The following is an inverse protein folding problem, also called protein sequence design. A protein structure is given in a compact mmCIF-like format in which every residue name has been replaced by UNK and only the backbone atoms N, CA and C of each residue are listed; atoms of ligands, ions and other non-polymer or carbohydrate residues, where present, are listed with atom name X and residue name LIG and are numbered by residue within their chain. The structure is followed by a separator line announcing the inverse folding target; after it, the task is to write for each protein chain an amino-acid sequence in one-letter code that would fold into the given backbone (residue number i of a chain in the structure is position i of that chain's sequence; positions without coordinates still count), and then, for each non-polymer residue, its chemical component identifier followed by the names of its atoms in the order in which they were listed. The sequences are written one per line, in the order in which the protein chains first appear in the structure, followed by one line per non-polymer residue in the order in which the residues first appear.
data_IF_556558957804
#
_entry.id   IF_556558957804
#
_cell.length_a   1.000
_cell.length_b   1.000
_cell.length_c   1.000
_cell.angle_alpha   90.00
_cell.angle_beta   90.00
_cell.angle_gamma   90.00
#
_symmetry.space_group_name_H-M   'P 1'
#
loop_
_entity.id
_entity.type
_entity.pdbx_description
1 polymer ?
#
# COMPACT_ATOMS: atom_id res chain seq x y z
N UNK A 1 57.58 -11.15 84.45
CA UNK A 1 57.87 -12.27 83.74
C UNK A 1 56.48 -12.98 83.99
N UNK A 2 56.05 -13.60 82.21
CA UNK A 2 55.41 -14.59 82.01
C UNK A 2 53.55 -13.72 81.34
N UNK A 3 54.07 -13.87 80.09
CA UNK A 3 52.48 -13.55 79.35
C UNK A 3 51.81 -14.98 79.01
N UNK A 4 50.44 -14.37 79.01
CA UNK A 4 49.38 -15.44 78.36
C UNK A 4 48.96 -14.76 77.30
N UNK A 5 49.44 -15.43 76.08
CA UNK A 5 48.37 -15.08 74.56
C UNK A 5 46.71 -15.54 75.02
N UNK A 6 45.82 -14.46 75.12
CA UNK A 6 44.38 -15.16 74.46
C UNK A 6 44.02 -15.02 73.10
N UNK A 7 43.99 -15.76 72.59
CA UNK A 7 43.94 -16.26 70.98
C UNK A 7 42.03 -15.65 70.85
N UNK A 8 42.12 -14.74 70.36
CA UNK A 8 40.34 -14.36 69.87
C UNK A 8 40.27 -14.87 68.36
N UNK A 9 39.44 -15.52 68.62
CA UNK A 9 38.67 -16.31 67.34
C UNK A 9 38.15 -15.40 66.43
N UNK A 10 38.22 -14.62 65.20
CA UNK A 10 36.99 -13.49 64.41
C UNK A 10 36.98 -14.63 63.22
N UNK A 11 35.34 -14.41 64.10
CA UNK A 11 34.58 -15.16 63.46
C UNK A 11 33.86 -14.30 62.01
N UNK A 12 34.58 -14.29 60.49
CA UNK A 12 34.50 -13.60 59.74
C UNK A 12 32.78 -14.17 58.99
N UNK A 13 31.56 -13.34 59.26
CA UNK A 13 30.06 -13.10 58.71
C UNK A 13 30.22 -12.96 57.32
N UNK A 14 30.64 -14.02 56.49
CA UNK A 14 30.55 -13.38 54.99
C UNK A 14 28.68 -13.32 54.19
N UNK A 15 28.60 -12.20 54.52
CA UNK A 15 27.37 -11.41 53.79
C UNK A 15 27.21 -11.63 52.49
N UNK A 16 26.74 -12.51 52.49
CA UNK A 16 26.03 -12.68 50.63
C UNK A 16 25.07 -11.64 50.34
N UNK A 17 25.05 -10.69 49.58
CA UNK A 17 24.58 -10.09 49.39
C UNK A 17 23.99 -10.87 47.75
N UNK A 18 22.95 -11.13 47.82
CA UNK A 18 22.36 -11.91 46.47
C UNK A 18 21.35 -10.74 46.27
N UNK A 19 22.10 -10.02 44.59
CA UNK A 19 21.48 -9.04 44.23
C UNK A 19 20.53 -9.93 43.34
N UNK A 20 19.51 -9.67 43.68
CA UNK A 20 18.30 -10.14 42.88
C UNK A 20 17.95 -9.14 41.66
N UNK A 21 18.85 -9.37 40.42
CA UNK A 21 18.10 -8.76 39.70
C UNK A 21 17.17 -9.00 38.82
N UNK A 22 15.62 -8.51 39.49
CA UNK A 22 14.78 -8.05 38.67
C UNK A 22 15.20 -7.82 37.58
N UNK A 23 14.82 -8.33 36.53
CA UNK A 23 14.93 -8.33 34.58
C UNK A 23 13.87 -7.73 34.88
N UNK A 24 13.42 -6.22 34.69
CA UNK A 24 11.95 -5.95 33.66
C UNK A 24 11.73 -6.55 32.41
N UNK A 25 11.51 -7.68 32.26
CA UNK A 25 11.09 -7.78 30.46
C UNK A 25 10.24 -6.60 30.20
N UNK A 26 10.34 -5.99 29.96
CA UNK A 26 9.43 -5.02 28.94
C UNK A 26 8.57 -5.71 28.57
N UNK A 27 7.15 -5.51 28.77
CA UNK A 27 6.36 -6.41 28.27
C UNK A 27 5.96 -5.94 26.49
N UNK A 28 6.72 -7.33 26.01
CA UNK A 28 6.69 -7.43 24.74
C UNK A 28 4.93 -7.33 24.35
N UNK A 29 4.69 -6.06 23.47
CA UNK A 29 3.16 -5.97 23.35
C UNK A 29 2.70 -7.31 22.15
N UNK A 30 2.13 -8.15 23.34
CA UNK A 30 1.37 -9.20 22.53
C UNK A 30 0.95 -8.71 21.27
N UNK A 31 1.70 -9.02 19.82
CA UNK A 31 0.91 -8.82 18.90
C UNK A 31 -0.66 -9.19 18.37
N UNK A 32 -1.32 -8.32 18.74
CA UNK A 32 -2.89 -8.35 18.49
C UNK A 32 -2.88 -10.13 17.51
N UNK A 33 -3.31 -11.09 17.24
CA UNK A 33 -3.65 -12.24 16.64
C UNK A 33 -4.63 -12.06 15.76
N UNK A 34 -5.01 -10.95 15.53
CA UNK A 34 -5.96 -10.75 14.45
C UNK A 34 -5.39 -11.14 13.16
N UNK A 35 -5.78 -11.40 11.79
CA UNK A 35 -5.25 -11.09 10.62
C UNK A 35 -5.47 -10.04 10.07
N UNK A 36 -3.77 -9.81 9.48
CA UNK A 36 -3.31 -8.59 9.09
C UNK A 36 -4.85 -8.40 8.16
N UNK A 37 -4.33 -6.63 7.81
CA UNK A 37 -5.54 -5.74 6.65
C UNK A 37 -4.45 -5.11 6.21
N UNK A 38 -4.68 -5.47 4.53
CA UNK A 38 -3.92 -4.46 3.66
C UNK A 38 -4.93 -3.75 2.73
N UNK A 39 -5.15 -2.37 2.92
CA UNK A 39 -5.89 -1.69 2.19
C UNK A 39 -5.19 -0.85 0.74
N UNK A 40 -5.55 -0.90 -0.52
CA UNK A 40 -5.38 -0.17 -1.30
C UNK A 40 -6.16 0.84 -2.03
N UNK A 41 -6.33 1.71 -1.96
CA UNK A 41 -6.93 2.89 -2.41
C UNK A 41 -6.27 3.42 -3.76
N UNK A 42 -7.29 3.23 -4.65
CA UNK A 42 -6.97 4.07 -6.06
C UNK A 42 -7.75 5.04 -7.01
N UNK A 43 -7.21 5.62 -7.77
CA UNK A 43 -8.36 6.31 -8.84
C UNK A 43 -9.45 6.02 -9.65
N UNK A 44 -8.62 4.85 -10.36
CA UNK A 44 -9.48 3.97 -11.91
C UNK A 44 -9.58 2.74 -11.95
N UNK A 45 -10.34 1.89 -12.10
CA UNK A 45 -10.42 0.71 -12.14
C UNK A 45 -9.26 0.18 -13.29
N UNK A 46 -8.29 -0.57 -12.97
CA UNK A 46 -6.61 -0.75 -13.43
C UNK A 46 -5.41 -0.02 -13.10
N UNK A 47 -5.57 0.73 -12.11
CA UNK A 47 -4.47 1.49 -11.16
C UNK A 47 -3.81 0.43 -10.36
N UNK A 48 -4.66 -0.35 -9.66
CA UNK A 48 -4.14 -1.60 -9.25
C UNK A 48 -2.87 -2.39 -9.59
N UNK A 49 -2.74 -2.32 -10.77
CA UNK A 49 -1.89 -2.88 -11.94
C UNK A 49 -0.60 -2.86 -11.45
N UNK A 50 -0.02 -1.60 -10.56
CA UNK A 50 1.35 -0.73 -10.55
C UNK A 50 1.60 -2.02 -8.83
N UNK A 51 0.24 -2.72 -8.33
CA UNK A 51 0.71 -3.00 -6.88
C UNK A 51 0.45 -4.77 -6.97
N UNK A 52 -0.56 -4.68 -8.25
CA UNK A 52 -0.97 -6.26 -7.60
C UNK A 52 0.09 -7.25 -7.68
N UNK A 53 0.90 -7.52 -8.00
CA UNK A 53 1.69 -8.42 -7.51
C UNK A 53 1.77 -8.28 -6.18
N UNK A 54 2.02 -7.18 -4.85
CA UNK A 54 2.53 -6.78 -3.97
C UNK A 54 0.92 -7.15 -3.07
N UNK A 55 -0.17 -6.99 -3.72
CA UNK A 55 -1.43 -7.22 -3.38
C UNK A 55 -1.59 -9.16 -2.82
N UNK A 56 -1.28 -9.52 -4.13
CA UNK A 56 -1.41 -11.27 -4.13
C UNK A 56 -0.75 -11.55 -3.45
N UNK A 57 0.97 -11.34 -3.10
CA UNK A 57 1.85 -11.60 -2.32
C UNK A 57 1.29 -11.82 -0.80
N UNK A 58 0.75 -10.53 -0.88
CA UNK A 58 -0.26 -10.45 0.58
C UNK A 58 -0.79 -11.29 1.25
N UNK A 59 -2.17 -11.34 0.20
CA UNK A 59 -3.20 -12.79 0.21
C UNK A 59 -2.94 -13.58 0.04
N UNK A 60 -1.58 -14.44 -0.60
CA UNK A 60 -1.33 -15.72 -0.39
C UNK A 60 0.11 -16.40 0.75
N UNK A 61 -0.01 -14.85 1.96
CA UNK A 61 0.37 -15.14 2.94
C UNK A 61 -1.03 -14.83 4.18
N UNK A 62 -2.22 -14.90 3.83
CA UNK A 62 -2.98 -14.92 4.81
C UNK A 62 -3.70 -13.96 5.20
N UNK A 63 -2.88 -12.61 4.68
CA UNK A 63 -3.42 -11.22 4.89
C UNK A 63 -5.06 -11.00 4.26
N UNK A 64 -5.97 -10.16 5.08
CA UNK A 64 -6.68 -9.54 4.27
C UNK A 64 -6.82 -8.59 3.63
N UNK A 65 -6.62 -8.66 1.79
CA UNK A 65 -6.43 -8.05 1.71
C UNK A 65 -7.92 -7.11 0.54
N UNK A 66 -7.58 -5.26 0.49
CA UNK A 66 -9.00 -4.75 0.36
C UNK A 66 -8.26 -4.01 -0.85
N UNK A 67 -8.87 -3.46 -2.24
CA UNK A 67 -8.43 -2.43 -3.19
C UNK A 67 -10.36 -1.44 -3.38
N UNK A 68 -9.74 -0.59 -2.75
CA UNK A 68 -10.95 1.17 -3.29
C UNK A 68 -10.71 1.67 -4.52
N UNK A 69 -11.70 1.90 -5.20
CA UNK A 69 -11.42 2.69 -6.62
C UNK A 69 -12.11 3.54 -6.37
N UNK A 70 -11.18 5.57 -6.79
CA UNK A 70 -12.80 6.37 -6.53
C UNK A 70 -13.49 6.17 -7.50
N UNK A 71 -12.84 6.30 -8.71
CA UNK A 71 -13.92 6.56 -9.91
C UNK A 71 -14.30 5.19 -10.91
N UNK A 72 -15.69 5.81 -11.11
CA UNK A 72 -15.77 4.29 -12.30
C UNK A 72 -15.20 4.48 -13.68
N UNK A 73 -14.09 5.10 -14.08
CA UNK A 73 -13.53 5.07 -15.17
C UNK A 73 -14.57 5.57 -16.32
N UNK A 74 -15.73 6.07 -16.33
CA UNK A 74 -16.34 6.49 -17.48
C UNK A 74 -15.95 7.37 -18.87
N UNK A 75 -15.08 7.54 -18.45
CA UNK A 75 -14.05 8.26 -19.85
C UNK A 75 -13.00 8.20 -19.86
N UNK A 76 -12.27 7.24 -19.85
CA UNK A 76 -10.95 6.03 -20.14
C UNK A 76 -11.11 5.52 -21.56
N UNK A 77 -11.58 5.84 -22.37
CA UNK A 77 -11.87 5.21 -23.76
C UNK A 77 -10.63 4.53 -24.25
N UNK A 78 -10.23 3.26 -24.31
CA UNK A 78 -9.48 2.80 -25.46
C UNK A 78 -9.27 3.02 -26.89
N UNK A 79 -8.74 2.92 -27.84
CA UNK A 79 -9.92 2.85 -29.29
C UNK A 79 -9.59 1.42 -29.53
N UNK A 80 -9.10 0.05 -29.40
CA UNK A 80 -9.00 -0.95 -29.43
C UNK A 80 -10.31 -1.32 -28.51
N UNK A 81 -10.70 -0.75 -28.05
CA UNK A 81 -12.74 -1.28 -27.27
C UNK A 81 -13.78 -1.33 -28.13
N UNK A 82 -13.71 -0.17 -28.50
CA UNK A 82 -14.54 -0.35 -29.22
C UNK A 82 -15.93 0.61 -29.24
N UNK A 83 -15.79 0.96 -27.58
CA UNK A 83 -16.79 1.64 -26.58
C UNK A 83 -16.76 3.13 -26.67
N UNK A 84 -17.64 3.48 -26.13
CA UNK A 84 -18.16 5.06 -25.98
C UNK A 84 -17.80 5.30 -24.60
N UNK A 85 -17.39 6.47 -24.22
CA UNK A 85 -17.45 6.84 -22.58
C UNK A 85 -19.25 6.99 -22.49
N UNK A 86 -19.11 6.61 -21.00
CA UNK A 86 -19.95 6.63 -20.14
C UNK A 86 -20.64 5.40 -19.37
N UNK A 87 -21.94 5.24 -19.29
CA UNK A 87 -22.07 4.10 -17.76
C UNK A 87 -22.04 2.79 -18.34
N UNK A 88 -22.09 2.76 -19.72
CA UNK A 88 -21.85 1.22 -20.03
C UNK A 88 -19.95 0.70 -20.16
N UNK A 89 -19.54 1.81 -20.74
CA UNK A 89 -17.97 1.40 -20.22
C UNK A 89 -17.28 1.29 -18.72
N UNK A 90 -18.13 2.33 -17.81
CA UNK A 90 -18.35 2.46 -16.29
C UNK A 90 -18.89 0.88 -15.89
N UNK A 91 -19.78 0.26 -16.31
CA UNK A 91 -20.24 -0.97 -16.10
C UNK A 91 -19.23 -2.15 -16.23
N UNK A 92 -18.50 -1.73 -17.38
CA UNK A 92 -17.91 -2.96 -17.92
C UNK A 92 -16.25 -2.78 -16.97
N UNK A 93 -15.98 -1.95 -16.97
CA UNK A 93 -14.56 -1.73 -15.82
C UNK A 93 -15.04 -2.25 -14.95
N UNK A 94 -15.88 -1.87 -13.93
CA UNK A 94 -16.38 -2.36 -12.84
C UNK A 94 -16.32 -4.32 -12.90
N UNK A 95 -16.91 -4.83 -13.65
CA UNK A 95 -16.71 -6.34 -14.00
C UNK A 95 -15.41 -6.71 -14.06
N UNK A 96 -14.37 -5.78 -15.24
CA UNK A 96 -12.98 -5.83 -15.44
C UNK A 96 -12.06 -6.13 -13.84
N UNK A 97 -13.02 -5.22 -12.96
CA UNK A 97 -12.31 -4.67 -11.59
C UNK A 97 -12.33 -6.14 -11.00
N UNK A 98 -13.88 -6.51 -10.58
CA UNK A 98 -13.94 -7.65 -10.17
C UNK A 98 -12.94 -9.28 -10.89
N UNK A 99 -12.98 -9.39 -11.92
CA UNK A 99 -12.30 -10.39 -12.03
C UNK A 99 -11.06 -10.31 -12.01
N UNK A 100 -10.33 -8.92 -11.90
CA UNK A 100 -9.04 -9.19 -11.58
C UNK A 100 -8.88 -8.79 -9.91
N UNK A 101 -9.88 -8.36 -8.75
CA UNK A 101 -9.35 -9.06 -7.74
C UNK A 101 -9.64 -10.58 -7.25
N UNK A 102 -10.14 -10.92 -8.31
CA UNK A 102 -11.02 -12.94 -8.22
C UNK A 102 -9.13 -13.37 -8.88
N UNK A 103 -8.30 -13.03 -9.72
CA UNK A 103 -7.47 -13.72 -10.10
C UNK A 103 -6.26 -13.27 -8.96
N UNK A 104 -6.10 -12.04 -8.53
CA UNK A 104 -5.73 -11.83 -6.93
C UNK A 104 -5.59 -12.75 -6.10
N UNK A 105 -6.49 -13.16 -5.49
CA UNK A 105 -7.16 -13.77 -4.67
C UNK A 105 -7.28 -12.45 -3.51
N UNK A 106 -7.96 -11.30 -3.56
CA UNK A 106 -8.26 -10.50 -3.09
C UNK A 106 -9.40 -10.13 -2.41
N UNK A 107 -10.15 -9.78 -1.63
CA UNK A 107 -11.43 -9.49 -1.86
C UNK A 107 -11.76 -8.63 -2.89
N UNK A 108 -13.55 -8.99 -2.77
CA UNK A 108 -14.61 -7.86 -3.99
C UNK A 108 -13.97 -6.62 -4.08
N UNK A 109 -13.75 -6.01 -5.15
CA UNK A 109 -13.88 -4.39 -5.09
C UNK A 109 -14.43 -3.33 -4.43
N UNK A 110 -13.98 -2.63 -3.82
CA UNK A 110 -14.82 -1.39 -3.34
C UNK A 110 -14.84 -0.49 -3.99
N UNK A 111 -15.90 0.26 -4.34
CA UNK A 111 -16.32 1.09 -5.41
C UNK A 111 -16.56 2.06 -5.15
N UNK A 112 -16.57 3.39 -5.13
CA UNK A 112 -17.01 4.74 -4.16
C UNK A 112 -17.73 4.80 -5.43
N UNK A 113 -18.13 4.92 -7.03
CA UNK A 113 -18.80 5.42 -7.87
C UNK A 113 -18.72 6.43 -8.41
N UNK A 114 -17.47 7.31 -8.00
CA UNK A 114 -17.39 8.96 -8.36
C UNK A 114 -17.01 9.11 -9.53
N UNK A 115 -17.58 10.13 -9.82
CA UNK A 115 -17.63 10.16 -11.53
C UNK A 115 -16.20 10.38 -11.75
N UNK A 116 -15.80 10.11 -13.13
CA UNK A 116 -14.66 10.09 -13.42
C UNK A 116 -14.32 11.52 -13.32
N UNK A 117 -12.64 11.79 -13.72
CA UNK A 117 -12.21 12.97 -13.25
C UNK A 117 -12.90 13.84 -12.23
N UNK A 118 -13.55 13.25 -11.42
CA UNK A 118 -14.08 14.29 -9.89
C UNK A 118 -15.21 15.35 -10.69
N UNK A 119 -15.46 15.08 -11.71
CA UNK A 119 -16.47 16.36 -12.11
C UNK A 119 -15.68 17.54 -12.77
N UNK A 120 -14.73 17.61 -12.64
CA UNK A 120 -13.26 18.66 -12.51
C UNK A 120 -14.21 19.52 -13.82
N UNK A 121 -14.57 19.21 -15.20
CA UNK A 121 -14.90 20.12 -16.28
C UNK A 121 -16.76 20.15 -15.88
N UNK A 122 -17.62 20.17 -15.09
CA UNK A 122 -18.54 20.64 -14.57
C UNK A 122 -18.45 21.73 -13.62
N UNK A 123 -17.04 22.29 -12.96
CA UNK A 123 -16.63 23.01 -12.61
C UNK A 123 -16.69 23.30 -11.23
N UNK A 124 -15.65 24.14 -10.48
CA UNK A 124 -15.37 24.20 -8.59
C UNK A 124 -16.40 23.28 -8.23
N UNK A 125 -17.32 23.27 -8.06
CA UNK A 125 -18.86 23.33 -6.83
C UNK A 125 -18.94 21.89 -7.40
N UNK A 126 -18.70 21.59 -8.23
CA UNK A 126 -19.58 19.94 -8.46
C UNK A 126 -18.52 19.11 -8.02
N UNK A 127 -17.10 19.42 -8.83
CA UNK A 127 -16.06 19.07 -7.97
C UNK A 127 -15.67 18.90 -6.36
N UNK A 128 -15.90 19.92 -5.84
CA UNK A 128 -15.39 20.40 -4.69
C UNK A 128 -16.54 19.37 -3.72
N UNK A 129 -17.77 18.81 -3.79
CA UNK A 129 -18.61 17.86 -3.64
C UNK A 129 -18.19 16.26 -3.69
N UNK A 130 -17.51 16.05 -5.20
CA UNK A 130 -17.35 15.06 -5.32
C UNK A 130 -15.41 14.58 -4.26
N UNK A 131 -14.97 15.71 -4.03
CA UNK A 131 -13.70 15.70 -3.17
C UNK A 131 -14.04 15.11 -2.03
N UNK A 132 -15.38 16.17 -1.08
CA UNK A 132 -15.70 15.74 0.12
C UNK A 132 -16.22 14.07 0.57
N UNK A 133 -17.16 13.73 -0.64
CA UNK A 133 -17.60 12.34 -1.14
C UNK A 133 -16.63 11.43 -1.06
N UNK A 134 -15.39 11.85 -2.17
CA UNK A 134 -14.37 10.47 -1.68
C UNK A 134 -13.84 10.90 -0.22
N UNK A 135 -13.43 12.21 0.81
CA UNK A 135 -13.10 11.92 1.88
C UNK A 135 -13.56 11.59 2.81
N UNK A 136 -14.99 11.45 2.94
CA UNK A 136 -16.06 11.02 3.74
C UNK A 136 -15.92 9.21 3.30
N UNK A 137 -16.00 8.65 2.06
CA UNK A 137 -15.82 7.42 1.80
C UNK A 137 -14.56 6.87 2.20
N UNK A 138 -13.08 7.49 2.20
CA UNK A 138 -11.77 6.74 2.60
C UNK A 138 -11.99 6.96 4.55
N UNK A 139 -12.31 8.22 5.25
CA UNK A 139 -12.75 8.09 5.96
C UNK A 139 -13.43 6.77 7.19
N UNK A 140 -14.90 6.45 5.92
CA UNK A 140 -15.91 5.61 6.56
C UNK A 140 -14.81 4.02 6.42
N UNK A 141 -13.81 3.69 5.44
CA UNK A 141 -13.56 2.85 5.07
C UNK A 141 -12.36 2.35 6.22
N UNK A 142 -11.58 3.44 6.87
CA UNK A 142 -10.60 3.09 7.34
C UNK A 142 -11.21 2.93 8.99
N UNK A 143 -12.52 3.65 9.17
CA UNK A 143 -13.24 3.00 10.42
C UNK A 143 -13.51 1.67 10.56
N UNK A 144 -14.31 1.20 9.10
CA UNK A 144 -15.07 0.31 9.08
C UNK A 144 -13.86 -1.12 9.21
N UNK A 145 -12.60 -0.85 8.05
CA UNK A 145 -11.27 -1.82 8.11
C UNK A 145 -10.46 -2.35 9.04
N UNK A 146 -10.23 -0.51 9.84
CA UNK A 146 -8.89 -1.12 10.43
C UNK A 146 -7.85 -1.11 9.54
N UNK A 147 -7.68 -1.17 8.94
CA UNK A 147 -6.23 -1.39 8.16
C UNK A 147 -5.41 -1.36 9.01
N UNK A 148 -4.18 -2.23 8.88
CA UNK A 148 -2.80 -2.20 9.26
C UNK A 148 -1.49 -1.46 8.33
N UNK A 149 -2.13 -1.46 7.13
CA UNK A 149 -1.34 -0.47 6.01
C UNK A 149 -2.09 -0.50 4.78
N UNK A 150 -2.34 0.90 4.54
CA UNK A 150 -2.20 1.59 3.41
C UNK A 150 -1.75 1.62 2.36
N UNK A 151 -2.05 1.43 1.09
CA UNK A 151 -1.39 2.07 0.06
C UNK A 151 -2.27 2.71 -1.18
N UNK A 152 -1.55 4.18 -1.34
CA UNK A 152 -2.58 4.90 -2.45
C UNK A 152 -1.03 5.52 -3.67
N UNK A 153 -1.45 6.26 -4.30
CA UNK A 153 -0.16 7.38 -5.41
C UNK A 153 -0.24 8.21 -4.31
N UNK A 154 1.90 8.28 -4.76
CA UNK A 154 2.34 9.43 -4.23
C UNK A 154 2.05 10.59 -4.60
N UNK A 155 2.23 11.71 -4.12
CA UNK A 155 2.05 13.00 -4.66
C UNK A 155 2.00 13.36 -5.81
N UNK A 156 3.04 12.55 -6.66
CA UNK A 156 3.31 12.82 -8.02
C UNK A 156 1.95 12.41 -8.99
N UNK A 157 1.34 11.19 -8.83
CA UNK A 157 0.32 10.86 -9.11
C UNK A 157 1.08 9.54 -9.87
N UNK A 158 2.01 9.06 -9.86
CA UNK A 158 2.55 8.22 -10.90
C UNK A 158 3.20 8.36 -12.22
N UNK A 159 1.98 9.11 -12.59
CA UNK A 159 1.74 9.65 -14.22
C UNK A 159 1.80 11.20 -14.85
N UNK A 160 1.18 11.26 -13.61
CA UNK A 160 0.71 12.83 -13.43
C UNK A 160 -0.44 13.27 -13.57
N UNK A 161 -1.35 12.02 -13.65
CA UNK A 161 -2.60 12.04 -13.98
C UNK A 161 -3.16 13.22 -13.04
N UNK A 162 -4.32 14.09 -13.07
CA UNK A 162 -5.31 14.36 -11.70
C UNK A 162 -5.98 13.87 -10.79
N UNK A 163 -6.20 13.26 -11.10
CA UNK A 163 -6.97 11.90 -9.76
C UNK A 163 -6.35 11.65 -9.42
N UNK A 164 -5.33 10.66 -10.04
CA UNK A 164 -4.21 10.33 -9.19
C UNK A 164 -3.97 10.95 -7.66
N UNK A 165 -3.21 12.45 -8.38
CA UNK A 165 -2.99 13.36 -7.43
C UNK A 165 -4.00 13.38 -6.38
N UNK A 166 -5.07 13.72 -6.37
CA UNK A 166 -6.20 14.08 -5.79
C UNK A 166 -6.69 12.95 -4.76
N UNK A 167 -6.99 11.67 -5.47
CA UNK A 167 -6.96 10.95 -4.54
C UNK A 167 -6.03 10.25 -3.69
N UNK A 168 -4.76 10.61 -4.12
CA UNK A 168 -3.58 10.48 -3.05
C UNK A 168 -3.21 11.58 -2.30
N UNK A 169 -3.92 13.13 -2.11
CA UNK A 169 -4.00 14.16 -1.74
C UNK A 169 -4.92 13.28 -0.28
N UNK A 170 -6.14 13.42 -0.46
CA UNK A 170 -7.38 13.01 -0.05
C UNK A 170 -7.09 11.98 0.62
N UNK A 171 -6.76 11.06 0.48
CA UNK A 171 -6.20 9.64 1.14
C UNK A 171 -5.03 10.11 2.55
N UNK A 172 -4.08 10.70 1.71
CA UNK A 172 -3.07 11.48 2.62
C UNK A 172 -3.69 12.42 3.85
N UNK A 173 -4.62 13.00 3.67
CA UNK A 173 -5.60 14.08 4.36
C UNK A 173 -6.17 13.20 5.43
N UNK A 174 -7.02 12.16 4.92
CA UNK A 174 -7.67 11.61 5.86
C UNK A 174 -6.62 10.54 6.77
N UNK A 175 -5.34 10.44 6.42
CA UNK A 175 -4.67 10.00 7.35
C UNK A 175 -4.27 10.65 8.34
N UNK A 176 -3.65 11.91 8.11
CA UNK A 176 -3.08 13.06 8.58
C UNK A 176 -4.40 13.93 9.06
N UNK A 177 -5.38 13.37 9.84
CA UNK A 177 -6.79 13.98 9.90
C UNK A 177 -6.93 13.76 11.53
N UNK A 178 -6.09 12.52 12.04
CA UNK A 178 -6.35 12.59 13.60
C UNK A 178 -5.44 11.16 13.84
N UNK A 179 -4.78 10.48 14.86
CA UNK A 179 -4.75 9.70 15.43
C UNK A 179 -4.99 8.33 15.40
N UNK A 180 -4.94 7.99 14.47
CA UNK A 180 -5.33 6.50 13.95
C UNK A 180 -5.30 5.64 14.96
N UNK A 181 -5.65 4.52 15.55
CA UNK A 181 -5.07 3.15 16.41
C UNK A 181 -4.50 2.58 14.92
N UNK A 182 -5.45 2.58 14.34
CA UNK A 182 -5.30 1.97 12.66
C UNK A 182 -5.61 2.71 11.62
N UNK A 183 -5.08 3.09 10.25
CA UNK A 183 -3.95 2.69 9.56
C UNK A 183 -2.51 3.11 10.44
N UNK A 184 -1.92 2.22 10.84
CA UNK A 184 -0.35 2.51 11.45
C UNK A 184 0.62 3.11 10.18
N UNK A 185 0.29 2.73 9.07
CA UNK A 185 1.13 4.00 8.01
C UNK A 185 0.65 3.49 6.96
N UNK A 186 0.78 4.55 6.09
CA UNK A 186 0.47 5.33 4.35
C UNK A 186 1.81 4.68 3.51
N UNK A 187 1.39 4.47 2.34
CA UNK A 187 2.73 3.87 1.47
C UNK A 187 2.42 4.55 0.27
N UNK A 188 3.33 4.83 -0.77
CA UNK A 188 3.31 5.70 -1.68
C UNK A 188 4.42 4.51 -3.00
N UNK A 189 3.67 3.50 -4.12
CA UNK A 189 4.35 2.71 -4.54
C UNK A 189 5.26 3.92 -5.44
N UNK A 190 6.65 3.62 -5.89
CA UNK A 190 7.06 4.40 -6.42
C UNK A 190 8.41 3.68 -7.46
N UNK A 191 8.73 4.17 -8.39
CA UNK A 191 9.59 3.63 -9.24
C UNK A 191 11.04 4.51 -8.95
N UNK A 192 12.14 3.79 -8.52
CA UNK A 192 13.35 4.24 -8.42
C UNK A 192 13.98 5.20 -9.60
N UNK A 193 14.76 6.18 -9.03
CA UNK A 193 15.27 7.11 -10.24
C UNK A 193 16.27 6.44 -11.01
N UNK A 194 16.22 6.66 -12.42
CA UNK A 194 17.24 5.68 -12.90
C UNK A 194 16.78 4.32 -13.37
N UNK A 195 15.65 3.49 -13.29
CA UNK A 195 15.32 2.47 -13.33
C UNK A 195 13.55 2.30 -14.47
N UNK A 196 13.63 4.16 -14.69
CA UNK A 196 12.66 3.49 -15.96
C UNK A 196 13.59 4.42 -17.38
N UNK A 197 13.22 2.86 -18.13
CA UNK A 197 13.72 2.59 -19.46
C UNK A 197 13.73 4.18 -20.24
N UNK A 198 14.70 4.69 -21.12
CA UNK A 198 15.09 5.85 -21.66
C UNK A 198 13.63 6.13 -22.49
N UNK A 199 12.98 4.93 -23.56
CA UNK A 199 12.26 5.01 -24.01
C UNK A 199 10.90 4.63 -23.71
N UNK A 200 10.75 4.80 -22.47
CA UNK A 200 9.56 4.08 -21.59
C UNK A 200 8.29 5.50 -22.52
N UNK A 201 6.97 4.57 -22.88
CA UNK A 201 6.37 5.28 -23.57
C UNK A 201 5.26 6.38 -22.59
N UNK A 202 5.32 5.47 -21.26
CA UNK A 202 4.93 6.28 -20.45
C UNK A 202 5.09 7.42 -19.92
N UNK A 203 4.99 8.80 -19.27
CA UNK A 203 6.25 9.56 -18.87
C UNK A 203 5.71 9.22 -17.09
N UNK A 204 6.76 8.24 -16.04
CA UNK A 204 6.62 8.31 -15.03
C UNK A 204 7.32 9.14 -14.04
N UNK A 205 6.56 9.44 -13.24
CA UNK A 205 7.34 9.93 -11.93
C UNK A 205 8.24 9.13 -11.17
N UNK A 206 9.78 9.54 -10.69
CA UNK A 206 10.45 8.71 -10.31
C UNK A 206 10.51 8.95 -8.69
N UNK A 207 11.51 8.27 -8.02
CA UNK A 207 11.81 8.62 -6.34
C UNK A 207 13.05 8.49 -6.27
N UNK A 208 13.77 9.42 -5.51
CA UNK A 208 15.06 8.96 -5.07
C UNK A 208 15.10 8.29 -4.19
N UNK A 209 16.27 6.76 -4.18
CA UNK A 209 16.59 5.84 -3.23
C UNK A 209 16.61 6.17 -1.90
N UNK A 210 16.66 7.43 -1.63
CA UNK A 210 16.58 7.71 -0.07
C UNK A 210 15.46 7.96 0.58
N UNK A 211 14.12 8.04 -0.14
CA UNK A 211 12.83 8.36 0.07
C UNK A 211 12.49 7.07 -0.21
N UNK A 212 12.70 5.49 -0.44
CA UNK A 212 12.52 4.40 -0.36
C UNK A 212 12.81 3.43 0.49
N UNK A 213 12.02 3.48 1.75
CA UNK A 213 12.29 3.18 2.95
C UNK A 213 12.10 1.48 2.60
N UNK A 214 10.84 1.33 2.04
CA UNK A 214 10.22 -0.09 1.89
C UNK A 214 10.83 -0.65 0.61
N UNK A 215 10.79 -1.97 0.78
CA UNK A 215 11.52 -2.70 -0.40
C UNK A 215 10.93 -4.23 0.04
N UNK A 216 9.56 -4.30 -0.94
CA UNK A 216 9.03 -5.66 -0.71
C UNK A 216 9.41 -6.59 -1.76
N UNK A 217 9.86 -7.75 -1.34
CA UNK A 217 10.29 -8.53 -2.50
C UNK A 217 9.08 -9.41 -3.47
N UNK A 218 9.08 -9.73 -3.98
CA UNK A 218 8.02 -10.27 -5.29
C UNK A 218 8.38 -11.17 -5.78
N UNK A 219 7.52 -12.79 -6.08
CA UNK A 219 7.88 -13.63 -6.71
C UNK A 219 7.45 -13.99 -8.05
N UNK A 220 8.17 -14.64 -8.64
CA UNK A 220 7.20 -14.80 -9.96
C UNK A 220 6.07 -15.30 -9.57
N UNK A 221 5.60 -16.17 -9.11
CA UNK A 221 4.03 -16.56 -8.78
C UNK A 221 3.34 -15.34 -8.56
N UNK A 222 3.66 -14.38 -7.45
CA UNK A 222 2.99 -13.27 -7.57
C UNK A 222 2.90 -12.50 -8.84
N UNK A 223 4.29 -12.25 -9.49
CA UNK A 223 3.72 -11.93 -10.98
C UNK A 223 2.66 -12.11 -11.65
N UNK A 224 2.79 -13.47 -11.75
CA UNK A 224 2.11 -14.45 -12.76
C UNK A 224 0.67 -14.20 -12.15
N UNK A 225 0.19 -13.88 -10.92
CA UNK A 225 -1.13 -13.61 -10.35
C UNK A 225 -1.52 -12.08 -11.00
N UNK A 226 -0.51 -11.33 -10.85
CA UNK A 226 -0.79 -10.00 -11.29
C UNK A 226 -0.44 -9.70 -12.78
N UNK A 227 -0.10 -10.19 -13.51
CA UNK A 227 -0.32 -10.76 -15.05
C UNK A 227 -2.04 -11.08 -15.38
N UNK A 228 -1.91 -11.93 -14.52
CA UNK A 228 -3.73 -12.50 -14.54
C UNK A 228 -5.18 -11.45 -14.36
N UNK A 229 -4.65 -10.98 -13.17
CA UNK A 229 -5.30 -9.60 -13.35
C UNK A 229 -5.32 -8.77 -14.52
N UNK A 230 -3.78 -7.96 -14.43
CA UNK A 230 -3.82 -7.08 -16.04
C UNK A 230 -4.98 -7.37 -17.22
N UNK A 231 -4.70 -8.71 -17.52
CA UNK A 231 -5.48 -9.49 -18.91
C UNK A 231 -7.04 -9.45 -18.47
N UNK A 232 -7.62 -8.79 -16.91
CA UNK A 232 -8.92 -8.81 -16.88
C UNK A 232 -9.78 -7.35 -17.96
N UNK A 233 -8.61 -6.05 -17.84
CA UNK A 233 -8.56 -4.53 -18.04
C UNK A 233 -9.21 -4.73 -19.54
N UNK A 234 -10.05 -5.24 -20.18
CA UNK A 234 -9.86 -5.88 -22.02
C UNK A 234 -10.22 -4.35 -22.33
N UNK A 235 -11.04 -3.20 -21.57
CA UNK A 235 -11.52 -2.17 -22.30
C UNK A 235 -10.20 -1.60 -22.50
N UNK A 236 -9.09 -1.66 -21.33
CA UNK A 236 -8.39 -0.65 -21.66
C UNK A 236 -6.63 -0.82 -22.09
N UNK A 237 -6.63 -2.43 -22.20
CA UNK A 237 -5.97 -2.91 -23.30
C UNK A 237 -5.62 -4.40 -23.37
N UNK A 238 -5.02 -4.33 -24.81
CA UNK A 238 -4.82 -5.65 -25.63
C UNK A 238 -4.01 -6.41 -25.03
N UNK A 239 -4.63 -8.24 -24.81
CA UNK A 239 -3.28 -8.68 -24.69
C UNK A 239 -2.00 -8.25 -24.76
N UNK A 240 -1.51 -8.18 -25.98
CA UNK A 240 0.06 -7.62 -26.59
C UNK A 240 0.42 -6.28 -25.85
N UNK A 241 -0.38 -5.71 -25.67
CA UNK A 241 -0.08 -4.26 -24.36
C UNK A 241 0.16 -4.72 -23.07
N UNK A 242 -0.53 -5.47 -22.74
CA UNK A 242 0.14 -6.35 -20.98
C UNK A 242 0.78 -7.15 -21.54
N UNK A 243 1.41 -8.14 -22.35
CA UNK A 243 2.79 -8.52 -22.42
C UNK A 243 3.94 -7.20 -22.30
N UNK A 244 3.35 -6.29 -23.25
CA UNK A 244 4.90 -5.30 -23.26
C UNK A 244 4.97 -4.68 -21.98
N UNK A 245 3.92 -4.12 -21.55
CA UNK A 245 3.36 -3.09 -20.59
C UNK A 245 4.39 -4.21 -18.94
N UNK A 246 3.61 -5.54 -19.15
CA UNK A 246 4.49 -6.00 -18.17
C UNK A 246 5.87 -6.58 -17.90
N UNK A 247 6.20 -6.82 -18.90
CA UNK A 247 7.67 -6.86 -19.02
C UNK A 247 8.39 -5.77 -19.07
N UNK A 248 8.22 -4.86 -19.21
CA UNK A 248 8.58 -3.36 -18.94
C UNK A 248 8.77 -3.36 -17.16
N UNK A 249 7.21 -3.91 -16.85
CA UNK A 249 7.16 -3.25 -15.20
C UNK A 249 8.18 -4.12 -14.40
N UNK A 250 7.73 -5.59 -14.76
CA UNK A 250 9.06 -6.61 -14.02
C UNK A 250 9.78 -6.42 -14.19
N UNK A 251 10.65 -6.12 -15.52
CA UNK A 251 11.99 -5.86 -15.59
C UNK A 251 12.45 -4.31 -14.58
N UNK A 252 11.71 -3.80 -14.45
CA UNK A 252 12.00 -2.04 -13.59
C UNK A 252 12.38 -2.19 -12.23
N UNK A 253 10.92 -3.33 -11.68
CA UNK A 253 11.58 -3.54 -10.59
C UNK A 253 12.15 -4.87 -10.29
N UNK A 254 12.60 -5.89 -11.11
CA UNK A 254 13.73 -6.38 -10.74
C UNK A 254 13.37 -7.45 -9.33
N UNK A 255 12.06 -8.00 -9.17
CA UNK A 255 11.91 -8.68 -8.04
C UNK A 255 11.57 -8.09 -6.73
N UNK A 256 11.57 -6.68 -6.62
CA UNK A 256 11.47 -5.72 -5.65
C UNK A 256 10.40 -4.53 -6.17
N UNK A 257 9.48 -4.48 -5.36
CA UNK A 257 8.49 -3.54 -5.03
C UNK A 257 8.87 -2.51 -4.35
N UNK A 258 8.98 -1.08 -4.37
CA UNK A 258 9.73 0.04 -3.68
C UNK A 258 8.33 0.61 -3.36
N UNK A 259 8.66 1.31 -2.37
CA UNK A 259 7.48 2.09 -1.50
C UNK A 259 8.29 3.57 -0.47
N UNK A 260 7.84 4.81 -0.56
CA UNK A 260 7.92 5.28 0.27
C UNK A 260 6.87 5.30 1.30
N UNK A 261 7.15 5.35 2.56
CA UNK A 261 6.36 5.60 3.28
C UNK A 261 6.16 6.89 3.77
N UNK A 262 4.68 7.30 4.16
CA UNK A 262 4.66 8.80 4.43
C UNK A 262 5.03 9.29 5.88
N UNK A 263 4.85 7.88 6.68
CA UNK A 263 5.49 8.23 7.91
C UNK A 263 6.96 7.77 8.02
N UNK A 264 8.07 8.27 8.53
CA UNK A 264 9.75 7.96 8.12
C UNK A 264 9.70 6.91 9.22
N UNK A 265 10.32 5.74 9.00
CA UNK A 265 10.55 5.00 9.88
C UNK A 265 12.02 4.71 10.37
N UNK A 266 12.65 4.13 11.09
CA UNK A 266 14.18 3.97 11.61
C UNK A 266 14.57 2.76 10.33
N UNK A 267 15.22 3.08 9.58
CA UNK A 267 15.81 1.68 8.92
C UNK A 267 14.96 1.15 7.68
N UNK A 268 15.65 0.25 7.07
CA UNK A 268 14.75 0.00 6.16
C UNK A 268 13.86 -1.02 6.19
N UNK A 269 12.58 -1.39 5.60
CA UNK A 269 11.74 -2.37 6.11
C UNK A 269 11.75 -3.34 4.62
N UNK A 270 11.50 -4.71 4.94
CA UNK A 270 11.22 -5.26 3.55
C UNK A 270 9.50 -6.25 3.39
N UNK A 271 8.74 -5.66 4.44
CA UNK A 271 7.22 -5.71 4.50
C UNK A 271 6.58 -4.35 4.68
N UNK A 272 5.17 -4.33 4.14
CA UNK A 272 4.16 -3.07 4.57
C UNK A 272 3.60 -3.67 5.70
N UNK A 273 3.29 -5.02 6.28
CA UNK A 273 3.19 -5.16 7.27
C UNK A 273 3.55 -5.57 8.63
#
# INVERSE_FOLDING_TARGET
MNNIKKLASRLSIAVVAAALLTQCASPTAKRDARTPVLLAVFAHPDDESTVSAVLAKYAAAGARVYLATATDGRLGVAPHAGTTAGDSLAAARAEELKCTTEKLGINPPILFGLYDQLKMGEGLRPHMEQIATLRDEVTKLFDRLEPDAVITWGPSGWTGHPDHRLVSSVVTEVFQSRTWVRPAQLYYPAVPTGKVPANNPIPLATVDERFLAVKVPVTSADYEKSKAGWLCHRTQYTPEQVEQLYQSFVGAQAGIAHFQPQIAGKGKKNSLL
#
